data_IF_138510065851
#
_entry.id   IF_138510065851
#
_cell.length_a   1.000
_cell.length_b   1.000
_cell.length_c   1.000
_cell.angle_alpha   90.00
_cell.angle_beta   90.00
_cell.angle_gamma   90.00
#
_symmetry.space_group_name_H-M   'P 1'
#
loop_
_entity.id
_entity.type
_entity.pdbx_description
1 polymer ?
#
# COMPACT_ATOMS: atom_id res chain seq x y z
N UNK A 1 -19.08 -6.24 -16.65
CA UNK A 1 -18.54 -7.44 -15.57
C UNK A 1 -17.13 -7.97 -15.97
N UNK A 2 -16.15 -8.23 -15.09
CA UNK A 2 -14.67 -8.32 -16.12
C UNK A 2 -14.54 -10.03 -16.13
N UNK A 3 -15.93 -10.97 -16.13
CA UNK A 3 -15.91 -12.54 -16.09
C UNK A 3 -14.94 -13.63 -15.50
N UNK A 4 -14.98 -13.07 -14.26
CA UNK A 4 -14.60 -13.69 -13.38
C UNK A 4 -15.80 -14.25 -12.25
N UNK A 5 -15.37 -15.44 -12.52
CA UNK A 5 -16.15 -16.53 -11.77
C UNK A 5 -15.92 -16.71 -10.03
N UNK A 6 -17.07 -17.25 -9.39
CA UNK A 6 -17.04 -17.13 -8.09
C UNK A 6 -15.55 -17.74 -7.55
N UNK A 7 -15.30 -18.66 -7.96
CA UNK A 7 -14.55 -19.66 -7.88
C UNK A 7 -12.93 -18.78 -8.18
N UNK A 8 -13.00 -18.07 -8.99
CA UNK A 8 -11.48 -17.16 -9.54
C UNK A 8 -11.34 -16.13 -8.01
N UNK A 9 -12.71 -15.50 -7.57
CA UNK A 9 -12.88 -14.67 -6.50
C UNK A 9 -12.38 -15.14 -5.17
N UNK A 10 -13.05 -16.66 -5.15
CA UNK A 10 -12.48 -17.09 -3.56
C UNK A 10 -10.86 -17.66 -3.45
N UNK A 11 -10.25 -17.95 -4.87
CA UNK A 11 -9.19 -18.52 -5.14
C UNK A 11 -7.85 -17.28 -4.56
N UNK A 12 -7.89 -16.17 -5.53
CA UNK A 12 -7.26 -14.86 -5.11
C UNK A 12 -7.91 -14.36 -3.51
N UNK A 13 -8.84 -14.27 -3.38
CA UNK A 13 -8.59 -13.61 -1.85
C UNK A 13 -7.99 -14.81 -0.63
N UNK A 14 -7.71 -15.95 -1.10
CA UNK A 14 -7.14 -17.09 -0.27
C UNK A 14 -6.13 -16.72 -0.62
N UNK A 15 -5.23 -16.41 -1.80
CA UNK A 15 -4.10 -16.27 -1.99
C UNK A 15 -3.62 -14.64 -1.39
N UNK A 16 -4.31 -13.68 -1.28
CA UNK A 16 -3.85 -11.99 -0.72
C UNK A 16 -4.12 -12.69 0.78
N UNK A 17 -4.61 -13.66 1.65
CA UNK A 17 -5.00 -14.01 3.02
C UNK A 17 -3.65 -14.82 3.41
N UNK A 18 -3.10 -15.24 2.52
CA UNK A 18 -1.86 -16.11 2.38
C UNK A 18 -0.40 -15.58 2.59
N UNK A 19 -0.46 -14.49 1.53
CA UNK A 19 0.58 -13.24 1.28
C UNK A 19 0.89 -12.42 2.74
N UNK A 20 -0.34 -11.86 3.08
CA UNK A 20 -0.87 -10.72 3.74
C UNK A 20 -0.65 -10.48 5.39
N UNK A 21 0.36 -9.58 5.93
CA UNK A 21 0.48 -9.50 7.11
C UNK A 21 -0.70 -8.55 7.80
N UNK A 22 -1.12 -9.22 9.12
CA UNK A 22 -2.04 -8.48 10.02
C UNK A 22 -0.99 -7.27 10.77
N UNK A 23 -1.13 -6.12 11.19
CA UNK A 23 -1.26 -5.25 12.00
C UNK A 23 -1.62 -4.52 13.09
N UNK A 24 -0.97 -4.40 14.13
CA UNK A 24 -2.11 -4.00 14.69
C UNK A 24 -1.62 -2.30 15.50
N UNK A 25 -2.90 -1.71 15.04
CA UNK A 25 -2.93 -0.39 15.26
C UNK A 25 -2.60 -0.09 16.44
N UNK A 26 -2.62 1.16 16.78
CA UNK A 26 -2.44 1.96 18.10
C UNK A 26 -3.03 3.41 18.56
N UNK A 27 -4.42 3.22 18.82
CA UNK A 27 -5.35 4.33 18.83
C UNK A 27 -4.73 6.11 19.09
N UNK A 28 -3.33 5.67 19.94
CA UNK A 28 -2.87 6.84 20.34
C UNK A 28 -2.00 7.61 19.14
N UNK A 29 -1.85 7.39 18.05
CA UNK A 29 -1.06 7.62 16.58
C UNK A 29 -1.22 8.82 16.32
N UNK A 30 0.29 9.22 16.25
CA UNK A 30 0.09 10.49 15.28
C UNK A 30 1.44 10.85 14.18
N UNK A 31 0.67 11.30 12.69
CA UNK A 31 1.08 11.49 11.93
C UNK A 31 0.75 12.75 11.22
N UNK A 32 1.55 13.24 10.30
CA UNK A 32 1.73 14.42 9.51
C UNK A 32 0.44 14.37 8.56
N UNK A 33 -0.91 13.66 9.06
CA UNK A 33 -1.98 13.17 8.08
C UNK A 33 -3.01 13.84 8.89
N UNK A 34 -4.09 14.80 8.57
CA UNK A 34 -5.04 15.14 8.98
C UNK A 34 -6.56 14.37 8.93
N UNK A 35 -6.88 13.78 8.00
CA UNK A 35 -7.78 12.79 7.81
C UNK A 35 -7.59 11.46 8.35
N UNK A 36 -8.37 10.89 9.62
CA UNK A 36 -8.32 9.89 10.31
C UNK A 36 -8.04 8.80 9.57
N UNK A 37 -9.11 8.56 8.20
CA UNK A 37 -8.77 7.16 7.30
C UNK A 37 -7.64 6.98 6.84
N UNK A 38 -7.01 8.08 6.53
CA UNK A 38 -5.41 8.24 6.16
C UNK A 38 -4.38 7.93 6.76
N UNK A 39 -4.58 8.65 8.31
CA UNK A 39 -3.50 7.76 9.46
C UNK A 39 -3.91 6.60 9.45
N UNK A 40 -4.74 5.54 9.44
CA UNK A 40 -4.60 4.44 9.17
C UNK A 40 -3.99 3.45 8.13
N UNK A 41 -3.98 4.20 7.13
CA UNK A 41 -3.37 3.24 6.29
C UNK A 41 -2.20 3.53 5.97
N UNK A 42 -1.36 5.21 6.78
CA UNK A 42 -0.24 5.67 6.84
C UNK A 42 0.73 4.97 7.83
N UNK A 43 -0.31 4.37 9.41
CA UNK A 43 -0.22 3.77 10.34
C UNK A 43 0.13 2.40 9.89
N UNK A 44 -0.27 1.35 9.21
CA UNK A 44 0.01 0.56 8.26
C UNK A 44 0.65 0.00 8.13
N UNK A 45 0.94 1.27 7.12
CA UNK A 45 2.35 1.18 5.94
C UNK A 45 3.36 0.84 7.08
N UNK A 46 3.55 2.15 8.12
CA UNK A 46 4.82 2.28 8.71
C UNK A 46 5.20 0.93 9.57
N UNK A 47 3.56 0.17 10.22
CA UNK A 47 3.70 -1.21 10.90
C UNK A 47 3.88 -2.65 10.08
N UNK A 48 3.68 -2.26 8.61
CA UNK A 48 3.45 -3.20 8.03
C UNK A 48 4.85 -3.41 7.25
N UNK A 49 5.60 -1.67 7.30
CA UNK A 49 7.25 -1.64 6.68
C UNK A 49 7.23 -2.52 5.12
N UNK A 50 6.38 -1.87 4.57
CA UNK A 50 6.39 -2.40 3.09
C UNK A 50 7.60 -0.86 2.39
N UNK A 51 8.08 -1.62 1.53
CA UNK A 51 9.30 -0.76 0.46
C UNK A 51 8.00 0.05 -0.25
N UNK A 52 6.63 -0.01 -0.46
CA UNK A 52 5.96 0.33 -1.64
C UNK A 52 4.63 0.73 -1.01
N UNK A 53 4.01 2.06 -0.69
CA UNK A 53 2.78 2.33 -0.46
C UNK A 53 2.48 2.60 -2.00
N UNK A 54 1.36 1.85 -2.60
CA UNK A 54 0.71 1.89 -3.61
C UNK A 54 -0.85 2.89 -3.23
N UNK A 55 -1.22 4.11 -3.99
CA UNK A 55 -1.94 4.94 -3.53
C UNK A 55 -2.46 5.90 -4.79
N UNK A 56 -3.42 6.10 -4.92
CA UNK A 56 -4.08 7.15 -5.96
C UNK A 56 -4.49 8.59 -4.61
N UNK A 57 -4.69 8.44 -3.62
CA UNK A 57 -4.96 9.29 -2.98
C UNK A 57 -4.00 10.40 -2.81
N UNK A 58 -4.51 11.80 -3.31
CA UNK A 58 -3.94 12.83 -3.62
C UNK A 58 -2.97 13.32 -2.05
N UNK A 59 -3.72 13.12 -1.00
CA UNK A 59 -3.15 13.66 0.59
C UNK A 59 -1.33 12.91 0.33
N UNK A 60 -1.75 11.76 0.19
CA UNK A 60 -0.40 10.97 0.49
C UNK A 60 1.26 11.79 -0.91
N UNK A 61 0.61 12.18 -1.30
CA UNK A 61 2.01 13.39 -2.47
C UNK A 61 2.28 14.39 -2.01
N UNK A 62 1.84 14.92 -0.78
CA UNK A 62 2.03 16.42 0.08
C UNK A 62 3.43 15.94 0.29
N UNK A 63 4.58 16.99 0.02
CA UNK A 63 5.78 16.71 0.28
C UNK A 63 5.87 16.32 1.68
N UNK A 64 5.34 16.84 2.61
CA UNK A 64 5.61 16.68 4.23
C UNK A 64 4.85 14.74 4.57
N UNK A 65 4.47 14.33 4.14
CA UNK A 65 4.15 13.13 4.05
C UNK A 65 5.00 12.12 3.00
N UNK A 66 5.15 12.95 1.72
CA UNK A 66 6.41 12.08 0.65
C UNK A 66 7.77 12.26 1.95
N UNK A 67 8.08 12.98 2.41
CA UNK A 67 9.11 13.53 2.86
C UNK A 67 9.63 11.97 4.53
N UNK A 68 8.07 12.21 5.40
CA UNK A 68 7.70 10.70 6.20
C UNK A 68 7.94 9.78 6.01
N UNK A 69 6.96 9.72 4.86
CA UNK A 69 7.22 8.20 4.35
C UNK A 69 8.98 8.11 3.81
N UNK A 70 9.34 8.67 2.88
CA UNK A 70 10.81 8.19 2.55
C UNK A 70 11.69 8.14 4.00
N UNK A 71 11.43 9.17 5.02
CA UNK A 71 12.77 8.61 5.89
C UNK A 71 12.39 7.19 6.45
N UNK A 72 11.22 6.57 6.48
CA UNK A 72 10.92 5.08 6.67
C UNK A 72 11.18 4.34 5.75
N UNK A 73 11.63 4.46 4.43
CA UNK A 73 12.30 3.40 3.50
C UNK A 73 11.10 3.19 2.73
N UNK A 74 9.93 3.76 3.30
CA UNK A 74 8.10 3.48 2.57
C UNK A 74 8.61 4.54 1.29
N UNK A 75 8.22 3.69 0.05
CA UNK A 75 8.40 4.92 -1.36
C UNK A 75 6.37 5.02 -1.59
N UNK A 76 6.31 6.34 -2.05
CA UNK A 76 4.88 6.31 -1.88
C UNK A 76 4.69 6.61 -3.89
N UNK A 77 4.18 5.49 -4.20
CA UNK A 77 3.72 6.08 -5.62
C UNK A 77 2.17 5.05 -6.23
N UNK A 78 2.11 5.70 -7.54
CA UNK A 78 0.64 4.97 -8.42
C UNK A 78 0.64 4.26 -8.65
N UNK A 79 -0.26 3.28 -9.18
CA UNK A 79 -0.77 2.59 -9.76
C UNK A 79 -0.09 1.94 -10.91
N UNK A 80 -0.14 3.31 -11.60
CA UNK A 80 0.42 2.73 -12.96
C UNK A 80 2.09 2.59 -13.00
N UNK A 81 2.60 3.43 -12.22
CA UNK A 81 3.95 3.29 -11.68
C UNK A 81 4.83 2.06 -11.01
N UNK A 82 3.71 1.22 -10.18
CA UNK A 82 4.15 -0.04 -9.52
C UNK A 82 3.94 -1.03 -10.54
N UNK A 83 3.11 -1.11 -11.34
CA UNK A 83 2.88 -1.95 -12.67
C UNK A 83 3.96 -2.08 -13.43
N UNK A 84 4.30 -0.75 -14.19
CA UNK A 84 5.51 -0.54 -15.16
C UNK A 84 6.67 -1.46 -14.32
N UNK A 85 6.78 -1.29 -13.01
CA UNK A 85 7.99 -1.55 -12.22
C UNK A 85 8.02 -3.30 -12.74
N UNK A 86 6.81 -3.86 -11.87
CA UNK A 86 6.44 -4.96 -11.85
C UNK A 86 6.82 -5.69 -13.43
N UNK A 87 6.34 -4.92 -14.25
CA UNK A 87 6.43 -5.61 -15.31
C UNK A 87 7.87 -5.57 -16.09
N UNK A 88 8.54 -4.84 -15.49
CA UNK A 88 10.19 -4.72 -16.24
C UNK A 88 10.66 -6.20 -15.58
N UNK A 89 10.73 -6.06 -13.96
CA UNK A 89 11.37 -6.91 -12.83
C UNK A 89 11.14 -8.55 -14.00
N UNK A 90 9.90 -8.91 -14.32
CA UNK A 90 9.33 -10.01 -14.77
C UNK A 90 9.78 -10.07 -16.33
N UNK A 91 10.71 -9.25 -17.30
CA UNK A 91 11.22 -9.92 -17.93
C UNK A 91 13.07 -9.17 -18.03
N UNK A 92 13.10 -9.65 -16.47
CA UNK A 92 14.86 -9.92 -16.59
C UNK A 92 14.85 -11.62 -15.35
N UNK A 93 13.86 -12.03 -15.45
CA UNK A 93 13.90 -13.65 -15.39
C UNK A 93 13.71 -14.28 -16.86
#
# INVERSE_FOLDING_TARGET
MYGLTEADLLDYTQFLQSVSHVVILDPQYRAPLRDPNDLIVLQTAERGEPDILCTQDGDFYDQTILSYCTARSIEVCDELTLLMRLAQDSSTE
#
